data_IF_771956624546
#
_entry.id   IF_771956624546
#
_cell.length_a   1.000
_cell.length_b   1.000
_cell.length_c   1.000
_cell.angle_alpha   90.00
_cell.angle_beta   90.00
_cell.angle_gamma   90.00
#
_symmetry.space_group_name_H-M   'P 1'
#
loop_
_entity.id
_entity.type
_entity.pdbx_description
1 polymer ?
#
# COMPACT_ATOMS: atom_id res chain seq x y z
N UNK A 1 -24.16 -12.89 26.99
CA UNK A 1 -23.93 -12.31 25.77
C UNK A 1 -22.55 -11.36 25.91
N UNK A 2 -21.69 -11.59 26.00
CA UNK A 2 -20.72 -10.24 25.59
C UNK A 2 -21.15 -9.28 24.64
N UNK A 3 -21.32 -8.38 24.61
CA UNK A 3 -21.55 -7.45 23.37
C UNK A 3 -20.60 -7.56 22.54
N UNK A 4 -20.14 -7.71 21.30
CA UNK A 4 -18.91 -8.07 20.48
C UNK A 4 -18.55 -6.20 20.04
N UNK A 5 -17.64 -6.24 20.53
CA UNK A 5 -17.25 -4.49 20.47
C UNK A 5 -17.48 -4.36 18.61
N UNK A 6 -18.05 -3.15 18.58
CA UNK A 6 -17.86 -2.83 17.09
C UNK A 6 -16.70 -2.07 16.37
N UNK A 7 -16.26 -2.28 15.68
CA UNK A 7 -15.36 -2.09 15.06
C UNK A 7 -15.21 -1.31 13.94
N UNK A 8 -14.58 -0.31 13.29
CA UNK A 8 -14.74 0.14 12.52
C UNK A 8 -12.74 0.95 11.20
N UNK A 9 -13.44 -0.09 10.83
CA UNK A 9 -12.01 0.17 10.11
C UNK A 9 -11.72 1.40 8.75
N UNK A 10 -10.77 2.72 9.16
CA UNK A 10 -10.83 4.24 8.50
C UNK A 10 -9.48 3.72 7.53
N UNK A 11 -8.89 3.49 6.38
CA UNK A 11 -8.32 3.66 5.20
C UNK A 11 -7.62 5.28 4.72
N UNK A 12 -6.96 5.85 5.40
CA UNK A 12 -6.31 7.00 4.24
C UNK A 12 -5.66 6.48 3.15
N UNK A 13 -6.45 7.35 2.04
CA UNK A 13 -5.72 6.73 0.62
C UNK A 13 -5.62 8.38 0.21
N UNK A 14 -5.69 9.28 0.62
CA UNK A 14 -5.30 10.75 0.12
C UNK A 14 -4.46 11.15 -0.32
N UNK A 15 -3.15 10.54 -0.37
CA UNK A 15 -1.74 11.08 -0.27
C UNK A 15 -1.73 11.55 -1.67
N UNK A 16 -0.78 12.38 -2.44
CA UNK A 16 -0.39 12.78 -3.59
C UNK A 16 0.70 11.66 -4.03
N UNK A 17 1.66 11.10 -3.36
CA UNK A 17 2.31 10.06 -3.84
C UNK A 17 3.52 10.48 -5.10
N UNK A 18 3.82 11.74 -4.88
CA UNK A 18 4.86 12.27 -5.87
C UNK A 18 6.12 11.80 -6.14
N UNK A 19 6.47 11.26 -5.19
CA UNK A 19 7.96 10.47 -5.25
C UNK A 19 7.80 9.07 -5.91
N UNK A 20 6.72 8.70 -6.30
CA UNK A 20 6.09 7.30 -7.27
C UNK A 20 5.71 7.62 -8.57
N UNK A 21 6.12 9.46 -9.00
CA UNK A 21 5.92 9.74 -10.06
C UNK A 21 7.01 9.07 -11.09
N UNK A 22 6.47 8.08 -12.40
CA UNK A 22 5.18 8.94 -13.06
C UNK A 22 4.15 8.06 -13.05
N UNK A 23 4.17 7.12 -12.18
CA UNK A 23 3.20 6.01 -11.84
C UNK A 23 1.73 6.80 -11.38
N UNK A 24 1.78 7.76 -10.29
CA UNK A 24 0.99 8.95 -10.08
C UNK A 24 0.67 9.99 -10.73
N UNK A 25 0.46 10.36 -11.82
CA UNK A 25 0.78 11.24 -12.38
C UNK A 25 -0.95 11.24 -12.45
N UNK A 26 -1.78 9.96 -12.99
CA UNK A 26 -2.92 10.15 -13.11
C UNK A 26 -3.75 8.74 -12.31
N UNK A 27 -3.09 8.65 -11.31
CA UNK A 27 -3.89 7.79 -10.19
C UNK A 27 -3.41 8.43 -8.75
N UNK A 28 -3.69 7.78 -7.62
CA UNK A 28 -2.87 8.11 -6.50
C UNK A 28 -2.11 7.01 -5.73
N UNK A 29 -1.02 6.86 -5.60
CA UNK A 29 -0.56 6.33 -4.70
C UNK A 29 -1.40 4.42 -4.25
N UNK A 30 -2.41 4.42 -3.53
CA UNK A 30 -3.10 3.02 -3.26
C UNK A 30 -3.72 2.60 -4.80
N UNK A 31 -3.58 3.05 -5.69
CA UNK A 31 -4.36 2.22 -6.92
C UNK A 31 -3.34 2.35 -7.93
N UNK A 32 -2.36 2.60 -7.75
CA UNK A 32 -0.95 1.77 -8.01
C UNK A 32 -1.19 0.36 -8.30
N UNK A 33 -0.82 -0.60 -9.58
CA UNK A 33 -0.84 -1.75 -9.64
C UNK A 33 0.33 -2.49 -9.10
N UNK A 34 0.39 -3.74 -8.40
CA UNK A 34 1.32 -4.86 -7.77
C UNK A 34 1.01 -6.21 -7.61
N UNK A 35 1.85 -7.05 -7.81
CA UNK A 35 1.93 -8.01 -7.84
C UNK A 35 0.75 -8.82 -8.74
N UNK A 36 0.75 -8.31 -10.49
CA UNK A 36 -0.01 -9.15 -11.24
C UNK A 36 -1.04 -8.42 -12.01
N UNK A 37 -1.79 -8.46 -10.51
CA UNK A 37 -3.44 -8.06 -10.49
C UNK A 37 -3.97 -7.29 -9.39
N UNK A 38 -3.01 -7.23 -8.73
CA UNK A 38 -3.63 -6.03 -7.00
C UNK A 38 -3.19 -4.42 -7.42
N UNK A 39 -3.80 -4.08 -6.84
CA UNK A 39 -3.54 -2.78 -6.41
C UNK A 39 -3.31 -2.15 -4.52
N UNK A 40 -1.86 -1.40 -4.72
CA UNK A 40 -1.21 -0.96 -3.29
C UNK A 40 -2.73 -1.22 -2.00
N UNK A 41 -3.56 -0.42 -2.36
CA UNK A 41 -5.21 -0.75 -1.52
C UNK A 41 -5.42 -2.30 -0.97
N UNK A 42 -5.25 -3.08 -1.84
CA UNK A 42 -5.91 -4.43 -1.95
C UNK A 42 -4.96 -5.17 -0.47
N UNK A 43 -4.18 -4.81 -0.19
CA UNK A 43 -3.12 -5.16 0.73
C UNK A 43 -4.14 -5.10 2.48
N UNK A 44 -4.33 -3.95 2.41
CA UNK A 44 -4.69 -3.31 3.80
C UNK A 44 -6.18 -3.66 3.83
N UNK A 45 -7.03 -3.34 2.56
CA UNK A 45 -8.23 -3.87 2.52
C UNK A 45 -8.41 -5.71 2.60
N UNK A 46 -7.29 -6.83 2.50
CA UNK A 46 -7.45 -7.79 2.43
C UNK A 46 -7.00 -8.30 3.73
N UNK A 47 -6.55 -7.35 4.78
CA UNK A 47 -5.66 -7.42 6.24
C UNK A 47 -7.15 -7.16 7.16
N UNK A 48 -7.82 -6.18 7.06
CA UNK A 48 -9.09 -6.13 7.42
C UNK A 48 -10.01 -7.49 7.57
N UNK A 49 -10.50 -7.86 6.35
CA UNK A 49 -10.98 -8.62 6.21
C UNK A 49 -11.30 -10.19 6.44
N UNK A 50 -10.17 -10.48 6.37
CA UNK A 50 -9.23 -11.85 7.22
C UNK A 50 -9.62 -11.49 8.31
N UNK A 51 -9.08 -10.25 8.88
CA UNK A 51 -9.42 -10.11 10.74
C UNK A 51 -10.97 -10.19 10.96
N UNK A 52 -11.96 -10.23 10.07
CA UNK A 52 -13.21 -10.10 10.52
C UNK A 52 -13.76 -8.43 10.73
N UNK A 53 -13.64 -7.94 10.36
CA UNK A 53 -13.51 -5.81 10.27
C UNK A 53 -14.15 -5.87 9.13
N UNK A 54 -15.07 -5.92 8.71
CA UNK A 54 -16.13 -5.67 7.43
C UNK A 54 -16.44 -4.14 7.30
N UNK A 55 -16.60 -3.48 8.26
CA UNK A 55 -17.21 -1.90 8.33
C UNK A 55 -16.14 -1.35 7.78
N UNK A 56 -16.19 -0.64 6.34
CA UNK A 56 -14.70 0.03 6.61
C UNK A 56 -14.82 1.64 5.41
N UNK A 57 -14.40 2.09 6.03
CA UNK A 57 -13.99 3.63 4.94
C UNK A 57 -13.37 4.28 4.42
N UNK A 58 -13.34 4.32 3.24
CA UNK A 58 -11.62 4.64 2.50
C UNK A 58 -11.64 6.20 2.57
N UNK A 59 -10.71 6.69 2.72
CA UNK A 59 -11.03 8.07 3.03
C UNK A 59 -10.24 8.73 1.29
N UNK A 60 -10.43 9.46 0.38
CA UNK A 60 -9.91 9.63 -0.76
C UNK A 60 -9.93 11.38 -0.93
N UNK A 61 -8.62 11.63 -1.34
CA UNK A 61 -8.58 13.08 -2.22
C UNK A 61 -7.64 13.27 -3.34
N UNK A 62 -6.98 13.19 -3.37
CA UNK A 62 -6.12 13.30 -4.90
C UNK A 62 -6.18 12.39 -5.68
N UNK A 63 -6.88 12.42 -7.19
CA UNK A 63 -6.53 11.55 -8.59
C UNK A 63 -7.45 10.23 -7.88
N UNK A 64 -8.75 9.98 -7.13
CA UNK A 64 -9.10 9.19 -6.78
C UNK A 64 -10.01 8.46 -7.04
N UNK A 65 -10.27 9.01 -9.13
CA UNK A 65 -10.97 8.12 -9.88
C UNK A 65 -10.80 6.57 -10.25
N UNK A 66 -9.53 6.65 -10.40
CA UNK A 66 -8.82 5.11 -10.67
C UNK A 66 -9.15 4.37 -9.32
N UNK A 67 -9.00 4.61 -8.43
CA UNK A 67 -8.93 3.88 -6.76
C UNK A 67 -10.73 3.93 -6.87
N UNK A 68 -11.62 5.18 -7.18
CA UNK A 68 -12.79 4.80 -6.99
C UNK A 68 -13.53 3.55 -7.77
N UNK A 69 -12.94 3.40 -8.39
CA UNK A 69 -13.81 2.75 -10.02
C UNK A 69 -13.09 1.10 -9.66
N UNK A 70 -11.55 1.12 -9.26
CA UNK A 70 -11.27 -0.33 -8.66
C UNK A 70 -12.06 -0.85 -6.99
N UNK A 71 -12.50 0.19 -6.12
CA UNK A 71 -13.34 -0.66 -5.18
C UNK A 71 -14.95 -0.57 -5.54
N UNK A 72 -15.04 0.01 -6.13
CA UNK A 72 -16.63 -0.33 -6.70
C UNK A 72 -16.86 -1.31 -7.47
N UNK A 73 -15.86 -1.83 -8.27
CA UNK A 73 -15.72 -3.41 -8.89
C UNK A 73 -15.55 -4.69 -8.61
N UNK A 74 -14.93 -4.40 -7.34
CA UNK A 74 -14.01 -5.33 -6.47
C UNK A 74 -14.41 -5.73 -5.30
N UNK A 75 -14.91 -4.69 -4.60
CA UNK A 75 -15.53 -4.61 -3.38
C UNK A 75 -16.47 -4.60 -2.66
N UNK A 76 -17.27 -5.33 -3.16
CA UNK A 76 -18.67 -5.11 -2.88
C UNK A 76 -19.06 -6.01 -2.31
N UNK A 77 -19.91 -5.94 -0.86
CA UNK A 77 -20.49 -6.85 -0.23
C UNK A 77 -22.01 -7.10 -1.12
N UNK A 78 -22.40 -8.77 -0.86
CA UNK A 78 -23.97 -9.10 -1.94
C UNK A 78 -24.66 -7.95 -0.53
N UNK A 79 -25.82 -7.68 -1.93
CA UNK A 79 -26.45 -6.88 -1.48
C UNK A 79 -27.64 -6.76 -0.14
N UNK A 80 -26.88 -5.53 0.75
CA UNK A 80 -28.00 -4.87 1.45
C UNK A 80 -28.33 -5.87 2.83
N UNK A 81 -28.30 -7.07 3.03
CA UNK A 81 -28.99 -7.81 4.15
C UNK A 81 -28.17 -7.16 5.77
N UNK A 82 -26.71 -7.05 5.62
CA UNK A 82 -25.98 -6.96 6.84
C UNK A 82 -25.40 -5.10 6.96
N UNK A 83 -25.97 -4.48 7.45
CA UNK A 83 -25.82 -2.88 7.75
C UNK A 83 -24.19 -3.11 8.00
N UNK A 84 -23.54 -3.73 8.60
CA UNK A 84 -22.20 -3.76 9.20
C UNK A 84 -21.12 -4.36 8.38
N UNK A 85 -21.37 -4.53 7.17
CA UNK A 85 -20.46 -5.29 5.74
C UNK A 85 -20.39 -3.98 4.50
N UNK A 86 -19.81 -3.34 5.13
CA UNK A 86 -19.31 -2.55 3.77
C UNK A 86 -17.85 -1.73 3.67
N UNK A 87 -17.36 -1.33 2.06
CA UNK A 87 -16.84 -0.95 2.22
C UNK A 87 -17.36 0.45 1.11
N UNK A 88 -17.00 1.50 1.62
CA UNK A 88 -17.47 2.52 1.06
C UNK A 88 -15.92 3.70 1.06
N UNK A 89 -16.12 4.77 0.30
CA UNK A 89 -15.28 5.42 -0.13
C UNK A 89 -16.09 6.85 0.51
N UNK A 90 -15.21 7.63 1.08
CA UNK A 90 -15.44 9.12 1.85
C UNK A 90 -14.36 9.92 1.39
N UNK A 91 -14.99 10.59 0.00
CA UNK A 91 -14.05 11.29 -0.78
C UNK A 91 -14.37 13.12 0.51
N UNK A 92 -13.05 13.85 0.73
CA UNK A 92 -12.96 14.58 0.78
C UNK A 92 -14.19 16.10 0.43
N UNK A 93 -15.27 16.23 1.38
CA UNK A 93 -16.19 16.74 1.38
C UNK A 93 -16.70 18.48 1.70
N UNK A 94 -17.42 19.28 1.30
CA UNK A 94 -17.40 20.79 1.26
C UNK A 94 -18.30 21.27 2.29
N UNK A 95 -18.89 19.84 3.23
CA UNK A 95 -19.96 20.61 4.04
C UNK A 95 -19.23 20.84 5.50
N UNK A 96 -18.04 20.82 5.58
CA UNK A 96 -17.18 21.77 6.63
C UNK A 96 -16.34 22.92 6.26
N UNK A 97 -17.11 23.56 4.91
CA UNK A 97 -16.52 24.29 4.41
C UNK A 97 -16.45 25.60 5.35
N UNK A 98 -18.00 25.92 5.70
CA UNK A 98 -18.35 27.58 6.62
C UNK A 98 -17.48 27.08 7.71
N UNK A 99 -17.08 26.05 8.52
CA UNK A 99 -16.45 25.97 9.46
C UNK A 99 -14.61 26.29 9.50
N UNK A 100 -14.25 25.27 8.18
CA UNK A 100 -12.67 25.11 8.63
C UNK A 100 -12.07 26.37 7.15
N UNK A 101 -13.32 26.45 6.20
CA UNK A 101 -12.44 26.93 5.20
C UNK A 101 -11.95 26.71 4.05
N UNK A 102 -11.84 25.47 4.13
CA UNK A 102 -11.07 24.56 3.36
C UNK A 102 -11.76 23.19 2.94
N UNK A 103 -11.79 22.45 1.36
CA UNK A 103 -12.10 21.16 1.04
C UNK A 103 -11.20 19.90 1.14
N UNK A 104 -9.51 20.40 1.61
CA UNK A 104 -9.03 19.52 1.30
C UNK A 104 -8.31 18.99 2.83
N UNK A 105 -8.27 18.15 2.69
CA UNK A 105 -7.51 17.58 4.14
C UNK A 105 -6.41 18.20 4.36
N UNK A 106 -6.07 18.08 5.65
CA UNK A 106 -4.92 19.57 5.73
C UNK A 106 -3.63 18.31 6.25
N UNK A 107 -4.06 17.48 6.66
CA UNK A 107 -3.73 16.45 6.93
C UNK A 107 -3.67 14.83 7.54
N UNK A 108 -3.63 13.82 7.79
CA UNK A 108 -3.77 12.48 8.20
C UNK A 108 -5.08 12.38 9.38
N UNK A 109 -4.92 13.74 10.29
CA UNK A 109 -5.63 13.87 11.38
C UNK A 109 -6.91 14.40 11.15
N UNK A 110 -6.67 15.42 10.33
CA UNK A 110 -8.06 16.21 9.73
C UNK A 110 -8.66 15.12 8.81
N UNK A 111 -8.17 14.46 8.10
CA UNK A 111 -8.47 13.42 7.19
C UNK A 111 -9.74 13.17 8.20
N UNK A 112 -9.20 12.01 9.24
CA UNK A 112 -10.49 11.44 10.60
C UNK A 112 -11.40 12.27 10.79
N UNK A 113 -10.48 13.62 10.95
CA UNK A 113 -11.82 14.40 11.78
C UNK A 113 -12.71 14.86 11.06
N UNK A 114 -12.61 14.98 9.90
CA UNK A 114 -13.56 15.73 9.06
C UNK A 114 -14.39 14.74 8.62
N UNK A 115 -14.31 12.98 9.12
CA UNK A 115 -15.42 11.97 9.11
C UNK A 115 -15.44 11.22 9.82
N UNK A 116 -15.79 12.36 11.34
CA UNK A 116 -15.89 11.32 12.75
C UNK A 116 -17.39 11.29 12.61
N UNK A 117 -18.20 12.13 12.12
CA UNK A 117 -19.38 11.85 11.59
C UNK A 117 -20.03 10.27 11.40
N UNK A 118 -19.42 10.01 10.45
CA UNK A 118 -19.09 8.25 10.17
C UNK A 118 -19.17 7.28 11.30
N UNK A 119 -18.11 7.29 12.08
CA UNK A 119 -17.59 6.74 13.24
C UNK A 119 -18.81 6.61 14.16
N UNK A 120 -19.35 8.17 14.59
CA UNK A 120 -20.74 8.33 15.28
C UNK A 120 -21.98 7.06 14.63
N UNK A 121 -22.07 7.58 13.38
CA UNK A 121 -23.44 6.94 12.95
C UNK A 121 -23.07 5.36 12.90
N UNK A 122 -22.00 5.24 12.63
CA UNK A 122 -21.40 3.70 12.82
C UNK A 122 -21.46 3.24 14.26
N UNK A 123 -21.68 3.90 15.05
CA UNK A 123 -21.42 3.86 16.60
C UNK A 123 -20.18 3.01 16.87
N UNK A 124 -19.03 3.22 16.66
CA UNK A 124 -17.89 2.35 16.63
C UNK A 124 -17.92 2.50 18.25
N UNK A 125 -16.98 0.82 18.56
CA UNK A 125 -16.28 1.42 20.20
C UNK A 125 -14.80 1.88 20.14
N UNK A 126 -14.28 1.17 18.69
CA UNK A 126 -12.82 1.17 18.80
C UNK A 126 -12.84 1.23 16.89
N UNK A 127 -11.53 2.26 16.89
CA UNK A 127 -11.56 2.87 15.38
C UNK A 127 -9.71 2.42 14.98
N UNK A 128 -10.18 1.45 13.67
CA UNK A 128 -8.84 0.69 13.63
C UNK A 128 -8.52 1.52 12.27
N UNK A 129 -7.26 3.08 11.99
CA UNK A 129 -7.28 3.48 11.07
C UNK A 129 -5.76 3.17 10.47
N UNK A 130 -5.85 2.75 9.13
CA UNK A 130 -4.69 2.30 8.41
C UNK A 130 -4.05 2.98 7.38
N UNK A 131 -2.87 2.84 7.02
CA UNK A 131 -2.53 3.57 5.80
C UNK A 131 -2.50 2.59 4.22
N UNK A 132 -3.38 2.83 3.35
CA UNK A 132 -3.82 1.91 1.93
C UNK A 132 -2.89 2.20 1.16
N UNK A 133 -1.39 2.07 1.80
CA UNK A 133 -0.23 2.91 0.52
C UNK A 133 1.08 2.00 0.47
N UNK A 134 0.95 0.71 1.99
CA UNK A 134 2.00 0.07 1.80
C UNK A 134 1.79 -1.36 1.76
N UNK A 135 2.51 -2.60 1.54
CA UNK A 135 2.49 -4.27 1.71
C UNK A 135 3.04 -4.35 2.36
N UNK A 136 2.10 -5.30 2.55
CA UNK A 136 2.09 -6.48 3.81
C UNK A 136 0.74 -7.39 4.34
N UNK A 137 1.14 -8.40 5.15
CA UNK A 137 0.34 -9.13 5.45
C UNK A 137 -0.02 -8.60 7.46
N UNK A 138 -1.19 -8.62 8.08
CA UNK A 138 -1.55 -7.83 9.07
C UNK A 138 -2.58 -8.75 9.84
N UNK A 139 -2.83 -8.81 10.93
CA UNK A 139 -3.58 -9.83 11.70
C UNK A 139 -4.33 -8.45 12.28
N UNK A 140 -5.30 -7.72 12.10
CA UNK A 140 -6.10 -6.74 12.85
C UNK A 140 -6.36 -7.29 14.08
N UNK A 141 -7.35 -8.42 14.19
CA UNK A 141 -8.09 -8.93 15.21
C UNK A 141 -6.57 -9.10 16.49
N UNK A 142 -5.62 -9.63 16.21
CA UNK A 142 -4.48 -9.59 16.90
C UNK A 142 -4.43 -8.37 17.47
N UNK A 143 -3.77 -7.43 16.74
CA UNK A 143 -4.04 -6.45 17.82
C UNK A 143 -4.62 -5.97 18.42
N UNK A 144 -6.54 -5.53 18.23
CA UNK A 144 -7.45 -5.46 18.82
C UNK A 144 -7.48 -6.11 19.91
N UNK A 145 -7.19 -7.70 19.59
CA UNK A 145 -7.10 -8.36 20.94
C UNK A 145 -5.89 -7.53 21.90
N UNK A 146 -5.03 -7.09 21.75
CA UNK A 146 -3.63 -6.67 22.44
C UNK A 146 -3.75 -5.50 22.71
N UNK A 147 -4.56 -4.77 22.23
CA UNK A 147 -5.04 -3.51 22.81
C UNK A 147 -6.50 -3.41 23.69
N UNK A 148 -6.93 -4.18 23.81
CA UNK A 148 -8.20 -4.58 25.02
C UNK A 148 -7.52 -5.40 26.37
N UNK A 149 -6.58 -6.14 25.68
CA UNK A 149 -5.65 -7.04 27.04
C UNK A 149 -4.89 -6.26 27.71
N UNK A 150 -4.63 -4.55 26.68
CA UNK A 150 -3.85 -3.87 27.78
C UNK A 150 -4.26 -2.64 28.12
N UNK A 151 -5.68 -2.41 27.54
CA UNK A 151 -6.56 -1.71 28.13
C UNK A 151 -6.43 -0.10 27.65
N UNK A 152 -5.20 0.17 25.98
CA UNK A 152 -4.57 1.22 25.27
C UNK A 152 -5.43 1.74 26.02
N UNK A 153 -5.55 3.01 25.42
CA UNK A 153 -6.37 4.21 25.05
C UNK A 153 -6.19 4.01 23.53
N UNK A 154 -4.73 4.02 22.81
CA UNK A 154 -4.43 4.37 21.77
C UNK A 154 -3.64 2.68 20.93
N UNK A 155 -3.52 2.08 20.36
CA UNK A 155 -2.20 0.95 20.34
C UNK A 155 -1.68 1.35 18.27
N UNK A 156 -0.23 1.37 18.57
CA UNK A 156 0.42 1.46 17.14
C UNK A 156 1.19 0.44 16.79
N UNK A 157 0.62 -0.08 15.27
CA UNK A 157 1.33 -1.10 15.11
C UNK A 157 3.15 -0.63 14.62
N UNK A 158 3.92 -1.09 15.20
CA UNK A 158 5.11 -0.85 15.23
C UNK A 158 6.41 -1.79 14.85
N UNK A 159 7.49 -1.58 14.23
CA UNK A 159 8.55 -2.36 12.94
C UNK A 159 10.00 -1.62 13.66
N UNK A 160 11.05 -2.61 13.94
CA UNK A 160 12.04 -2.34 14.22
C UNK A 160 12.97 -2.35 12.62
N UNK A 161 13.44 -1.01 12.33
CA UNK A 161 13.90 -0.39 11.51
C UNK A 161 15.50 -0.19 11.83
N UNK A 162 16.51 -0.50 10.83
CA UNK A 162 17.66 0.14 10.39
C UNK A 162 17.79 1.52 10.90
N UNK A 163 18.83 2.03 12.14
CA UNK A 163 18.83 2.97 12.32
C UNK A 163 18.98 4.55 10.98
N UNK A 164 19.52 3.95 10.17
CA UNK A 164 19.67 4.50 9.04
C UNK A 164 18.56 4.99 8.17
N UNK A 165 17.53 4.57 8.55
CA UNK A 165 16.64 4.23 7.28
C UNK A 165 15.39 4.86 8.28
N UNK A 166 15.27 4.97 9.33
CA UNK A 166 14.55 5.26 10.25
C UNK A 166 13.80 7.03 10.33
N UNK A 167 14.96 7.75 10.11
CA UNK A 167 14.70 9.42 10.15
C UNK A 167 13.37 9.05 9.04
N UNK A 168 12.92 7.85 8.24
CA UNK A 168 11.77 8.17 7.22
C UNK A 168 10.34 8.10 8.28
N UNK A 169 10.72 7.89 9.45
CA UNK A 169 9.12 7.07 9.69
C UNK A 169 9.16 8.40 11.11
N UNK A 170 7.60 7.59 11.54
CA UNK A 170 7.62 7.87 13.57
C UNK A 170 8.33 7.13 13.87
N UNK A 171 9.30 7.23 15.09
CA UNK A 171 10.00 7.18 16.27
C UNK A 171 9.93 6.86 16.89
N UNK A 172 9.74 5.88 17.92
CA UNK A 172 9.02 5.85 19.29
C UNK A 172 9.77 5.17 19.78
N UNK A 173 9.95 5.43 21.36
CA UNK A 173 10.95 4.94 22.47
C UNK A 173 9.73 3.79 23.87
N UNK A 174 9.91 2.92 23.95
CA UNK A 174 9.08 2.50 24.58
C UNK A 174 9.30 1.49 25.74
N UNK A 175 8.53 1.49 27.38
CA UNK A 175 9.05 0.70 28.41
C UNK A 175 9.30 -0.57 27.99
N UNK A 176 9.18 -1.14 29.33
CA UNK A 176 9.36 -2.62 29.61
C UNK A 176 8.04 -3.58 29.22
N UNK A 177 7.36 -3.15 29.53
CA UNK A 177 5.94 -3.26 29.17
C UNK A 177 5.09 -3.22 28.03
N UNK A 178 6.29 -2.33 26.71
CA UNK A 178 5.98 -1.92 25.65
C UNK A 178 4.62 -0.48 25.74
N UNK A 179 4.62 -0.06 26.97
CA UNK A 179 4.13 1.12 26.66
C UNK A 179 4.59 2.45 25.66
N UNK A 180 4.47 3.04 24.76
CA UNK A 180 5.30 4.35 24.65
C UNK A 180 5.56 5.00 25.44
N UNK A 181 6.79 5.95 25.84
CA UNK A 181 7.19 7.01 26.10
C UNK A 181 7.20 8.19 25.79
N UNK A 182 8.01 7.77 24.29
CA UNK A 182 8.32 8.87 23.42
C UNK A 182 7.92 8.74 22.22
N UNK A 183 7.65 9.57 21.35
CA UNK A 183 7.25 9.53 20.00
C UNK A 183 7.38 10.87 19.16
N UNK A 184 8.68 11.04 18.25
CA UNK A 184 9.02 11.91 17.01
C UNK A 184 8.72 11.50 15.79
N UNK A 185 7.97 12.79 15.07
CA UNK A 185 7.63 12.55 13.75
C UNK A 185 8.71 13.11 12.71
N UNK A 186 9.51 11.33 11.66
CA UNK A 186 10.56 11.62 11.15
C UNK A 186 12.19 12.74 11.87
N UNK A 187 11.96 11.82 12.77
CA UNK A 187 13.55 12.75 13.48
C UNK A 187 14.89 12.57 12.71
N UNK A 188 15.58 13.47 12.60
CA UNK A 188 16.87 13.80 11.88
C UNK A 188 17.89 12.54 12.71
N UNK A 189 18.07 12.69 13.72
CA UNK A 189 18.36 11.84 14.56
C UNK A 189 17.59 11.01 15.77
N UNK A 190 17.55 9.85 14.71
CA UNK A 190 16.58 8.32 15.06
C UNK A 190 16.99 7.94 16.64
N UNK A 191 16.28 7.70 17.58
CA UNK A 191 16.39 7.14 19.01
C UNK A 191 16.34 5.36 18.85
N UNK A 192 17.57 4.70 19.02
CA UNK A 192 18.28 3.51 18.89
C UNK A 192 17.02 2.82 20.02
N UNK A 193 16.65 1.42 19.34
CA UNK A 193 15.63 0.52 20.69
C UNK A 193 16.42 0.66 21.97
N UNK A 194 16.32 0.44 22.97
CA UNK A 194 16.90 -0.13 24.28
C UNK A 194 16.85 -1.87 23.21
N UNK A 195 18.64 -2.07 24.28
CA UNK A 195 19.11 -3.79 23.63
C UNK A 195 19.20 -3.62 22.56
N UNK A 196 18.92 -2.85 21.16
CA UNK A 196 19.11 -3.04 19.48
C UNK A 196 19.94 -1.84 19.20
N UNK A 197 21.33 -1.41 19.27
CA UNK A 197 21.54 -0.22 19.05
C UNK A 197 21.94 0.29 17.68
N UNK A 198 21.65 -0.69 16.70
CA UNK A 198 21.25 -0.79 15.08
C UNK A 198 20.24 -0.16 14.91
N UNK A 199 19.25 -0.27 15.44
CA UNK A 199 17.90 -0.64 15.13
C UNK A 199 16.45 0.59 15.53
N UNK A 200 16.05 1.27 15.37
CA UNK A 200 14.56 1.90 16.12
C UNK A 200 13.35 1.15 15.55
N UNK A 201 12.55 1.17 16.94
CA UNK A 201 11.60 1.60 17.25
C UNK A 201 10.46 2.23 15.47
N UNK A 202 9.77 2.12 14.79
CA UNK A 202 9.09 2.58 13.63
C UNK A 202 7.25 2.80 13.80
N UNK A 203 6.83 3.43 13.67
CA UNK A 203 5.67 3.76 13.78
C UNK A 203 5.25 3.08 11.95
N UNK A 204 4.28 1.67 11.63
CA UNK A 204 4.33 1.67 10.39
C UNK A 204 2.62 2.37 10.30
N UNK A 205 2.68 3.68 11.12
CA UNK A 205 0.80 4.18 10.52
C UNK A 205 -0.10 3.75 10.80
N UNK A 206 -0.77 2.79 11.26
CA UNK A 206 -1.57 2.04 11.66
C UNK A 206 -1.51 2.04 13.19
N UNK A 207 -3.14 2.35 13.28
CA UNK A 207 -3.53 2.49 14.71
C UNK A 207 -4.58 2.10 15.37
N UNK A 208 -5.09 1.70 16.03
CA UNK A 208 -6.62 1.65 17.19
C UNK A 208 -6.47 2.78 17.56
N UNK A 209 -7.39 3.50 18.07
CA UNK A 209 -7.98 3.73 18.71
C UNK A 209 -9.43 3.98 19.56
N UNK A 210 -9.63 3.95 21.09
CA UNK A 210 -11.10 4.10 21.35
C UNK A 210 -11.76 5.45 20.92
N UNK A 211 -12.65 5.02 20.10
CA UNK A 211 -13.73 6.15 19.69
C UNK A 211 -13.57 7.63 20.46
N UNK A 212 -13.51 7.49 22.06
CA UNK A 212 -13.55 8.54 22.98
C UNK A 212 -12.32 9.45 22.71
N UNK A 213 -11.04 8.42 22.95
CA UNK A 213 -9.91 8.94 23.15
C UNK A 213 -9.72 10.11 21.45
N UNK A 214 -10.04 8.97 20.45
CA UNK A 214 -9.86 9.58 19.39
C UNK A 214 -10.46 11.17 18.82
N UNK A 215 -12.21 10.94 19.18
CA UNK A 215 -12.79 12.08 19.20
C UNK A 215 -11.92 13.76 20.07
N UNK A 216 -11.77 13.46 21.23
CA UNK A 216 -11.38 14.29 22.19
C UNK A 216 -9.68 14.59 21.53
N UNK A 217 -9.04 14.23 21.25
CA UNK A 217 -7.43 14.35 20.81
C UNK A 217 -7.54 15.36 19.14
N UNK A 218 -8.54 15.04 18.13
CA UNK A 218 -8.98 15.66 17.03
C UNK A 218 -10.10 16.52 17.43
N UNK A 219 -10.74 16.81 18.22
CA UNK A 219 -11.60 17.73 18.38
C UNK A 219 -10.84 19.26 18.91
N UNK A 220 -9.41 19.10 19.71
CA UNK A 220 -8.63 19.61 20.37
C UNK A 220 -7.40 19.89 19.12
N UNK A 221 -7.04 19.08 18.27
CA UNK A 221 -6.24 19.36 17.28
C UNK A 221 -6.74 20.13 15.91
N UNK A 222 -7.82 20.10 15.66
CA UNK A 222 -8.41 20.77 14.73
C UNK A 222 -8.94 22.03 15.19
N UNK A 223 -8.92 22.48 16.54
CA UNK A 223 -8.63 23.91 16.93
C UNK A 223 -7.46 24.10 17.48
N UNK A 224 -6.34 23.96 17.08
CA UNK A 224 -4.73 24.24 17.46
C UNK A 224 -4.39 24.74 16.46
N UNK A 225 -4.20 26.07 16.71
CA UNK A 225 -3.47 27.34 15.43
C UNK A 225 -2.13 26.50 15.21
N UNK A 226 -1.70 26.19 14.35
CA UNK A 226 -0.48 26.48 13.96
C UNK A 226 0.10 24.64 13.75
N UNK A 227 -0.87 23.66 13.94
CA UNK A 227 -0.69 22.04 14.02
C UNK A 227 -0.97 22.11 12.34
N UNK A 228 -0.27 20.70 11.83
CA UNK A 228 -0.79 20.04 10.30
C UNK A 228 -1.04 19.28 10.53
N UNK A 229 -1.98 19.16 11.69
CA UNK A 229 -3.46 18.03 11.85
C UNK A 229 -2.75 16.70 10.87
N UNK A 230 -1.76 16.51 11.47
CA UNK A 230 -1.11 14.92 11.56
C UNK A 230 -0.94 14.23 12.69
N UNK A 231 -1.21 12.75 12.83
CA UNK A 231 -1.17 11.86 13.74
C UNK A 231 0.08 11.93 14.66
N UNK A 232 1.16 11.58 13.54
CA UNK A 232 2.55 11.77 14.10
C UNK A 232 2.53 12.89 14.50
N UNK A 233 2.94 14.01 13.92
CA UNK A 233 3.53 15.36 14.05
C UNK A 233 3.06 16.18 15.53
N UNK A 234 1.32 16.23 15.82
CA UNK A 234 0.62 16.60 16.23
C UNK A 234 -0.08 15.73 17.47
N UNK A 235 -0.75 14.64 16.87
CA UNK A 235 -1.83 14.15 17.75
C UNK A 235 -1.37 13.26 18.57
N UNK A 236 -0.26 12.48 18.25
CA UNK A 236 0.63 11.22 19.28
C UNK A 236 1.37 11.82 19.92
N UNK A 237 1.95 13.10 19.69
CA UNK A 237 3.02 13.77 20.71
C UNK A 237 2.35 14.71 22.30
N UNK A 238 0.79 14.73 21.43
CA UNK A 238 -0.28 15.83 22.62
C UNK A 238 -0.66 14.02 23.69
N UNK A 239 -1.06 13.14 22.73
CA UNK A 239 -1.90 12.17 23.84
C UNK A 239 -0.81 11.75 24.78
N UNK A 240 0.18 11.11 24.74
CA UNK A 240 1.72 11.03 25.12
C UNK A 240 1.97 12.28 26.70
N UNK A 241 1.61 14.02 26.01
CA UNK A 241 1.51 14.77 27.19
C UNK A 241 0.32 14.87 27.96
N UNK A 242 -0.64 14.61 27.54
CA UNK A 242 -2.19 14.44 27.90
C UNK A 242 -2.05 13.14 29.37
N UNK A 243 -1.05 12.57 28.99
CA UNK A 243 -1.05 10.72 29.55
C UNK A 243 -2.02 10.20 29.27
N UNK A 244 -2.58 10.06 28.34
CA UNK A 244 -3.27 8.74 27.83
C UNK A 244 -2.10 7.75 27.60
N UNK A 245 -2.90 6.32 27.43
CA UNK A 245 -2.49 4.61 27.39
C UNK A 245 -1.97 4.53 26.13
N UNK A 246 -0.43 4.47 25.67
CA UNK A 246 -0.26 4.22 24.19
C UNK A 246 0.35 3.27 24.32
N UNK A 247 0.14 1.98 23.42
CA UNK A 247 0.82 0.88 23.85
C UNK A 247 1.17 0.42 22.14
N UNK A 248 2.46 0.28 21.94
CA UNK A 248 3.62 -0.63 20.82
C UNK A 248 2.90 -1.97 20.73
N UNK A 249 2.17 -2.63 19.40
CA UNK A 249 2.28 -3.48 19.00
C UNK A 249 3.52 -4.41 17.71
N UNK A 250 3.99 -5.07 18.49
CA UNK A 250 4.99 -5.76 17.76
C UNK A 250 4.83 -6.47 16.53
N UNK A 251 5.00 -6.04 15.55
CA UNK A 251 4.24 -6.25 13.99
C UNK A 251 4.60 -7.44 13.96
N UNK A 252 6.42 -7.96 14.46
CA UNK A 252 6.92 -9.04 14.52
C UNK A 252 6.30 -10.37 14.99
N UNK A 253 5.52 -10.29 15.95
CA UNK A 253 4.37 -11.08 16.59
C UNK A 253 3.23 -11.43 16.06
N UNK A 254 3.44 -10.63 15.01
CA UNK A 254 2.00 -10.44 14.23
C UNK A 254 1.84 -12.33 13.72
N UNK A 255 0.58 -13.28 14.09
CA UNK A 255 0.36 -14.00 13.66
C UNK A 255 -0.56 -14.16 12.21
N UNK A 256 0.27 -14.73 11.05
CA UNK A 256 -0.72 -14.99 10.02
C UNK A 256 -1.05 -16.71 10.04
N UNK A 257 -2.75 -16.72 9.68
CA UNK A 257 -2.52 -18.31 9.19
C UNK A 257 -2.10 -18.63 7.96
N UNK A 258 -1.69 -19.82 8.58
CA UNK A 258 -1.28 -20.74 7.61
C UNK A 258 0.46 -20.42 7.06
N UNK A 259 1.11 -19.38 7.58
CA UNK A 259 2.69 -18.94 7.92
C UNK A 259 3.11 -19.37 9.10
N UNK A 260 4.11 -20.80 8.71
CA UNK A 260 5.27 -21.28 9.95
C UNK A 260 5.97 -20.27 10.61
N UNK A 261 6.32 -19.04 9.99
CA UNK A 261 7.21 -18.16 10.37
C UNK A 261 6.71 -16.98 10.49
N UNK A 262 7.33 -16.07 11.66
CA UNK A 262 6.31 -14.62 11.74
C UNK A 262 6.81 -13.74 10.58
N UNK A 263 5.55 -13.16 9.99
CA UNK A 263 5.10 -12.51 8.81
C UNK A 263 6.13 -10.75 9.40
N UNK A 264 7.43 -10.91 8.99
CA UNK A 264 8.04 -9.57 9.42
C UNK A 264 8.11 -8.74 7.86
N UNK A 265 7.65 -9.17 7.19
CA UNK A 265 7.60 -8.51 5.55
C UNK A 265 6.45 -7.03 5.81
N UNK A 266 7.28 -5.82 5.86
CA UNK A 266 6.50 -5.11 5.69
C UNK A 266 7.36 -3.58 4.49
N UNK A 267 6.91 -3.19 3.46
CA UNK A 267 7.26 -2.24 2.73
C UNK A 267 6.28 -1.07 2.24
N UNK A 268 7.06 -0.06 2.27
CA UNK A 268 6.53 1.19 2.41
C UNK A 268 6.73 1.24 0.76
N UNK A 269 6.44 0.83 -0.27
CA UNK A 269 6.58 0.83 -1.95
C UNK A 269 6.41 2.88 -2.18
N UNK A 270 7.31 3.23 -1.70
CA UNK A 270 6.84 5.52 -1.87
C UNK A 270 7.80 5.42 -2.87
N UNK A 271 8.81 5.14 -3.39
CA UNK A 271 9.50 5.28 -4.53
C UNK A 271 9.23 4.63 -5.77
N UNK A 272 10.15 4.69 -6.81
CA UNK A 272 10.47 3.68 -8.17
C UNK A 272 11.06 2.76 -7.43
N UNK A 273 12.34 2.81 -6.64
CA UNK A 273 12.72 1.55 -6.49
C UNK A 273 12.50 0.80 -5.65
N UNK A 274 11.94 1.20 -3.89
CA UNK A 274 11.33 0.29 -3.66
C UNK A 274 10.04 -0.16 -4.25
N UNK A 275 9.36 -0.12 -5.24
CA UNK A 275 8.10 -0.07 -5.90
C UNK A 275 9.12 -1.49 -6.55
N UNK A 276 10.07 -1.33 -7.48
CA UNK A 276 10.59 -2.36 -8.48
C UNK A 276 11.23 -3.04 -7.63
N UNK A 277 11.93 -2.97 -6.59
CA UNK A 277 12.33 -4.00 -5.62
C UNK A 277 11.66 -5.21 -4.71
N UNK A 278 9.85 -4.45 -4.10
CA UNK A 278 8.95 -4.97 -3.52
C UNK A 278 8.39 -6.31 -4.84
N UNK A 279 8.67 -5.48 -5.80
CA UNK A 279 7.39 -6.40 -7.59
C UNK A 279 9.26 -7.42 -7.93
N UNK A 280 10.12 -7.41 -7.63
CA UNK A 280 11.55 -8.46 -7.83
C UNK A 280 11.27 -9.14 -6.60
N UNK A 281 10.92 -9.29 -5.52
CA UNK A 281 11.07 -9.94 -4.55
C UNK A 281 9.60 -11.26 -5.10
N UNK A 282 9.07 -11.23 -5.56
CA UNK A 282 7.26 -11.69 -5.71
C UNK A 282 7.83 -12.70 -6.37
N UNK A 283 9.16 -12.18 -7.22
CA UNK A 283 9.37 -13.45 -8.61
C UNK A 283 10.63 -14.08 -8.12
N UNK A 284 10.99 -13.74 -7.54
CA UNK A 284 12.55 -14.42 -6.42
C UNK A 284 11.94 -16.04 -6.12
N UNK A 285 12.73 -17.05 -6.28
CA UNK A 285 13.07 -18.50 -5.96
C UNK A 285 12.22 -18.50 -4.82
N UNK A 286 12.32 -17.96 -3.74
CA UNK A 286 12.09 -18.03 -2.01
C UNK A 286 11.71 -16.12 -2.02
N UNK A 287 10.14 -15.84 -2.39
CA UNK A 287 9.95 -14.62 -1.97
C UNK A 287 9.96 -14.97 -0.26
N UNK A 288 10.62 -13.81 0.03
CA UNK A 288 9.73 -12.83 1.87
C UNK A 288 8.25 -12.51 1.73
N UNK A 289 7.92 -12.16 0.67
CA UNK A 289 6.11 -12.22 0.53
C UNK A 289 5.30 -12.69 -0.18
N UNK A 290 4.91 -14.00 0.76
CA UNK A 290 4.02 -14.65 -0.02
C UNK A 290 2.60 -14.38 -0.36
N UNK A 291 1.96 -14.81 -1.47
CA UNK A 291 1.00 -14.21 -2.11
C UNK A 291 -0.29 -14.74 -2.21
N UNK A 292 0.85 -16.46 -2.18
CA UNK A 292 0.09 -17.95 -2.24
C UNK A 292 -0.78 -18.51 -1.28
N UNK A 293 -0.39 -18.00 -0.51
CA UNK A 293 -1.27 -18.14 1.37
C UNK A 293 -3.00 -18.68 1.23
N UNK A 294 -3.67 -19.50 1.15
CA UNK A 294 -4.92 -19.55 1.01
C UNK A 294 -6.09 -19.58 2.63
N UNK A 295 -5.08 -19.42 3.36
CA UNK A 295 -5.69 -19.38 4.92
C UNK A 295 -5.36 -17.80 5.07
N UNK A 296 -4.93 -17.06 4.21
CA UNK A 296 -4.82 -15.21 4.34
C UNK A 296 -4.76 -14.80 2.85
N UNK A 297 -5.89 -14.96 2.07
CA UNK A 297 -5.98 -14.74 0.69
C UNK A 297 -5.85 -13.38 0.64
N UNK A 298 -5.52 -12.79 -0.50
CA UNK A 298 -5.62 -11.52 -0.65
C UNK A 298 -6.53 -11.16 -2.06
N UNK A 299 -7.50 -10.49 -1.53
CA UNK A 299 -8.71 -10.10 -2.63
C UNK A 299 -8.34 -9.30 -3.45
N UNK A 300 -9.15 -8.55 -4.87
CA UNK A 300 -8.77 -7.68 -5.65
C UNK A 300 -10.09 -7.48 -6.51
N UNK A 301 -10.24 -6.39 -7.29
CA UNK A 301 -10.74 -6.84 -8.35
C UNK A 301 -10.96 -7.88 -9.51
N UNK A 302 -11.96 -8.73 -9.41
CA UNK A 302 -12.48 -9.58 -10.52
C UNK A 302 -12.25 -8.88 -11.88
N UNK A 303 -11.35 -9.40 -12.62
CA UNK A 303 -11.65 -8.78 -13.71
C UNK A 303 -11.82 -10.27 -14.70
N UNK A 304 -12.60 -10.17 -15.88
CA UNK A 304 -12.76 -11.49 -16.79
C UNK A 304 -11.76 -10.93 -17.79
N UNK A 305 -10.53 -12.47 -17.68
CA UNK A 305 -9.48 -12.69 -18.65
C UNK A 305 -9.67 -14.09 -18.88
N UNK A 306 -9.20 -14.40 -19.96
CA UNK A 306 -8.77 -15.80 -20.69
C UNK A 306 -7.69 -16.13 -19.92
N UNK A 307 -7.38 -16.95 -19.76
CA UNK A 307 -5.92 -17.74 -19.16
C UNK A 307 -4.77 -17.09 -20.32
N UNK A 308 -3.52 -17.20 -19.69
CA UNK A 308 -2.26 -16.74 -20.62
C UNK A 308 -2.19 -17.84 -21.44
N UNK A 309 -1.60 -17.75 -22.63
CA UNK A 309 -1.14 -18.73 -23.35
C UNK A 309 0.36 -18.26 -24.21
N UNK A 310 0.68 -19.45 -24.05
CA UNK A 310 2.13 -19.25 -24.52
C UNK A 310 2.35 -19.94 -25.92
N UNK A 311 3.03 -19.77 -26.96
CA UNK A 311 2.80 -20.21 -28.43
C UNK A 311 4.21 -19.96 -29.13
N UNK A 312 4.87 -20.58 -30.06
CA UNK A 312 5.51 -21.31 -30.66
C UNK A 312 7.17 -22.10 -29.89
N UNK A 313 7.13 -22.86 -30.28
CA UNK A 313 8.56 -24.13 -30.09
C UNK A 313 8.94 -24.54 -31.84
N UNK A 314 9.55 -23.40 -32.13
CA UNK A 314 10.45 -23.90 -33.54
C UNK A 314 11.62 -23.22 -33.38
N UNK A 315 12.74 -23.36 -33.15
CA UNK A 315 14.29 -23.24 -33.29
C UNK A 315 14.51 -22.30 -31.87
N UNK A 316 14.60 -21.01 -32.23
CA UNK A 316 14.78 -19.72 -31.65
C UNK A 316 13.41 -19.23 -31.15
N UNK A 317 12.22 -19.34 -31.81
CA UNK A 317 10.94 -18.73 -31.91
C UNK A 317 10.67 -19.89 -30.86
N UNK A 318 10.51 -19.47 -29.43
CA UNK A 318 10.21 -19.96 -28.25
C UNK A 318 9.38 -19.06 -27.01
N UNK A 319 8.08 -19.36 -27.13
CA UNK A 319 7.27 -18.43 -25.71
C UNK A 319 7.75 -19.15 -24.78
N UNK A 320 8.13 -18.37 -24.01
CA UNK A 320 8.44 -18.63 -22.17
C UNK A 320 8.61 -17.64 -21.51
N UNK A 321 8.04 -17.97 -20.05
CA UNK A 321 8.38 -17.28 -19.34
C UNK A 321 8.77 -17.91 -17.91
N UNK A 322 10.11 -17.36 -17.30
CA UNK A 322 10.96 -18.10 -16.09
C UNK A 322 10.66 -17.14 -14.80
N UNK A 323 10.93 -17.98 -13.74
CA UNK A 323 10.74 -17.10 -12.50
C UNK A 323 9.75 -15.64 -12.24
N UNK A 324 8.70 -15.76 -12.74
CA UNK A 324 7.64 -14.68 -13.69
C UNK A 324 6.28 -14.62 -13.30
N UNK A 325 5.63 -13.76 -12.99
CA UNK A 325 4.18 -13.73 -12.51
C UNK A 325 3.56 -13.16 -14.14
N UNK A 326 2.74 -14.01 -14.24
CA UNK A 326 2.07 -14.11 -15.94
C UNK A 326 0.13 -13.71 -15.33
N UNK A 327 0.11 -13.05 -15.74
CA UNK A 327 -1.62 -12.53 -15.39
C UNK A 327 -2.11 -13.23 -16.57
N UNK A 328 -3.89 -12.79 -16.60
CA UNK A 328 -4.91 -13.87 -17.50
C UNK A 328 -4.93 -12.81 -18.27
N UNK A 329 -4.89 -13.38 -19.97
CA UNK A 329 -5.03 -12.53 -21.02
C UNK A 329 -3.60 -12.34 -21.51
N UNK A 330 -2.92 -12.96 -20.79
CA UNK A 330 -1.65 -12.31 -21.47
C UNK A 330 -1.43 -13.17 -22.47
N UNK A 331 -0.11 -13.35 -24.15
CA UNK A 331 0.48 -13.69 -24.93
C UNK A 331 1.84 -13.45 -24.73
N UNK A 332 2.50 -14.84 -24.69
CA UNK A 332 3.96 -14.63 -24.72
C UNK A 332 3.93 -15.55 -26.60
N UNK A 333 4.26 -14.81 -27.32
CA UNK A 333 4.32 -14.88 -28.91
C UNK A 333 5.68 -15.08 -29.60
N UNK A 334 6.61 -16.46 -29.04
CA UNK A 334 7.61 -16.46 -29.31
C UNK A 334 8.88 -15.85 -28.81
N UNK A 335 8.64 -15.44 -27.28
CA UNK A 335 9.51 -13.75 -26.95
C UNK A 335 9.90 -14.85 -25.25
N UNK A 336 10.85 -14.21 -24.69
CA UNK A 336 11.15 -14.77 -23.80
C UNK A 336 11.30 -13.45 -22.81
N UNK A 337 10.27 -14.39 -21.48
CA UNK A 337 10.18 -13.56 -19.97
C UNK A 337 10.90 -13.87 -18.97
N UNK A 338 11.54 -13.11 -18.46
CA UNK A 338 12.81 -13.61 -17.06
C UNK A 338 12.05 -12.65 -15.99
N UNK A 339 12.40 -12.97 -15.04
CA UNK A 339 12.28 -12.24 -13.58
C UNK A 339 11.38 -11.45 -13.59
N UNK A 340 10.10 -11.38 -14.02
CA UNK A 340 9.31 -10.52 -14.96
C UNK A 340 7.75 -10.60 -13.93
N UNK A 341 7.00 -9.39 -14.10
CA UNK A 341 5.82 -9.66 -13.91
C UNK A 341 5.02 -9.28 -14.66
N UNK A 342 4.21 -9.63 -15.58
CA UNK A 342 2.95 -9.18 -16.41
C UNK A 342 1.51 -8.76 -15.96
N UNK A 343 1.26 -8.23 -16.00
CA UNK A 343 -0.06 -7.33 -15.77
C UNK A 343 -1.02 -8.13 -16.97
N UNK A 344 -2.50 -7.89 -16.68
CA UNK A 344 -3.17 -8.40 -17.81
C UNK A 344 -3.26 -8.01 -19.36
N UNK A 345 -3.40 -8.69 -19.95
CA UNK A 345 -3.34 -8.67 -21.35
C UNK A 345 -1.90 -8.40 -21.87
N UNK A 346 -1.33 -8.36 -21.62
CA UNK A 346 0.28 -8.04 -22.18
C UNK A 346 0.70 -8.95 -23.09
N UNK A 347 0.92 -8.66 -24.06
CA UNK A 347 1.44 -9.05 -24.81
C UNK A 347 3.22 -8.89 -25.42
N UNK A 348 3.83 -10.22 -25.67
CA UNK A 348 5.18 -10.46 -25.53
C UNK A 348 5.60 -11.26 -27.09
N UNK A 349 6.21 -10.03 -28.12
CA UNK A 349 6.09 -10.20 -29.52
C UNK A 349 7.14 -11.73 -29.88
N UNK A 350 7.55 -12.43 -30.88
CA UNK A 350 8.76 -13.32 -30.86
C UNK A 350 10.03 -12.43 -31.23
N UNK A 351 11.04 -13.21 -30.66
CA UNK A 351 12.40 -12.86 -30.50
C UNK A 351 12.73 -11.35 -29.43
N UNK A 352 11.73 -11.16 -29.13
CA UNK A 352 11.54 -10.11 -27.91
C UNK A 352 12.22 -10.53 -26.59
N UNK A 353 12.66 -10.25 -25.48
CA UNK A 353 13.13 -10.25 -24.25
C UNK A 353 12.76 -9.28 -23.53
N UNK A 354 12.29 -9.68 -22.14
CA UNK A 354 11.86 -8.98 -21.20
C UNK A 354 12.01 -9.90 -19.89
N UNK A 355 12.93 -8.81 -19.07
CA UNK A 355 13.85 -9.30 -18.05
C UNK A 355 13.66 -8.03 -17.07
N UNK A 356 13.51 -9.06 -15.68
CA UNK A 356 13.69 -8.18 -14.52
C UNK A 356 12.96 -6.76 -14.67
N UNK A 357 11.67 -7.15 -15.27
CA UNK A 357 10.56 -5.61 -15.25
C UNK A 357 9.22 -5.81 -14.74
N UNK A 358 8.50 -4.86 -15.14
CA UNK A 358 6.69 -4.63 -14.39
C UNK A 358 6.48 -4.49 -15.73
N UNK A 359 5.14 -4.69 -16.08
CA UNK A 359 4.48 -4.52 -17.64
C UNK A 359 3.05 -4.23 -17.00
N UNK A 360 2.43 -3.30 -16.69
CA UNK A 360 1.24 -3.02 -16.41
C UNK A 360 0.25 -3.50 -17.46
N UNK A 361 -0.78 -3.37 -17.38
CA UNK A 361 -2.24 -4.14 -18.11
C UNK A 361 -2.20 -3.29 -19.79
N UNK A 362 -2.29 -4.20 -20.94
CA UNK A 362 -2.51 -4.20 -22.18
C UNK A 362 -1.12 -3.45 -22.67
N UNK A 363 0.39 -3.56 -22.02
CA UNK A 363 1.71 -3.46 -23.04
C UNK A 363 1.57 -4.51 -23.90
N UNK A 364 1.92 -3.92 -24.99
CA UNK A 364 2.25 -4.84 -26.42
C UNK A 364 3.75 -4.73 -26.64
N UNK A 365 4.74 -5.83 -26.56
CA UNK A 365 5.89 -5.70 -26.80
C UNK A 365 6.09 -6.01 -28.07
N UNK A 366 6.56 -5.61 -29.01
CA UNK A 366 7.13 -5.54 -30.63
C UNK A 366 7.99 -6.64 -30.49
N UNK A 367 8.13 -7.17 -31.56
CA UNK A 367 9.41 -8.52 -32.38
C UNK A 367 10.73 -7.49 -32.22
N UNK A 368 11.83 -8.26 -31.63
CA UNK A 368 12.70 -8.14 -31.27
C UNK A 368 13.30 -7.21 -30.48
N UNK A 369 12.11 -6.68 -29.73
CA UNK A 369 12.33 -5.71 -29.01
C UNK A 369 13.25 -6.00 -27.59
N UNK A 370 13.54 -5.18 -26.95
CA UNK A 370 14.38 -5.71 -25.73
C UNK A 370 13.77 -5.11 -24.18
N UNK A 371 13.58 -4.87 -23.13
CA UNK A 371 13.17 -4.58 -22.01
C UNK A 371 13.81 -5.04 -21.11
N UNK A 372 14.87 -4.14 -19.59
CA UNK A 372 15.29 -4.44 -18.99
C UNK A 372 15.56 -3.64 -17.96
N UNK A 373 15.27 -4.13 -16.52
CA UNK A 373 15.10 -3.16 -15.12
C UNK A 373 14.13 -1.83 -16.03
N UNK A 374 12.97 -2.52 -16.07
CA UNK A 374 11.99 -1.24 -16.25
C UNK A 374 10.41 -1.72 -15.46
N UNK A 375 9.99 -0.08 -15.39
CA UNK A 375 8.39 -0.74 -15.15
C UNK A 375 7.73 0.31 -16.29
N UNK A 376 6.67 -0.45 -17.48
CA UNK A 376 6.05 0.08 -18.44
C UNK A 376 4.71 0.49 -17.77
N UNK A 377 4.18 1.27 -18.10
CA UNK A 377 2.55 1.87 -17.31
C UNK A 377 1.54 0.95 -18.23
N UNK A 378 0.58 1.64 -18.08
CA UNK A 378 -0.60 0.86 -18.95
C UNK A 378 -0.18 1.53 -20.21
N UNK A 379 -1.13 0.50 -21.33
CA UNK A 379 -1.89 1.46 -22.58
C UNK A 379 0.04 1.62 -23.56
N UNK A 380 0.78 1.04 -23.26
CA UNK A 380 2.22 1.25 -24.34
C UNK A 380 2.40 0.12 -25.13
N UNK A 381 2.51 0.90 -25.99
CA UNK A 381 2.94 -0.09 -27.48
C UNK A 381 4.49 -0.07 -27.55
N UNK A 382 5.45 -0.58 -27.68
CA UNK A 382 6.59 -0.78 -27.96
C UNK A 382 6.94 -1.31 -29.22
N UNK A 383 7.71 -0.42 -29.88
CA UNK A 383 8.26 -0.86 -31.47
C UNK A 383 8.88 -1.85 -31.80
N UNK A 384 8.66 -2.82 -32.74
CA UNK A 384 10.01 -3.62 -32.74
C UNK A 384 11.51 -3.38 -32.94
N UNK A 385 12.31 -3.94 -32.45
CA UNK A 385 13.54 -3.82 -32.64
C UNK A 385 14.09 -2.61 -31.38
N UNK A 386 13.46 -1.73 -30.40
CA UNK A 386 13.41 -1.35 -29.52
C UNK A 386 14.34 -1.70 -28.24
N UNK A 387 15.07 -0.70 -27.71
CA UNK A 387 16.19 -1.07 -26.18
C UNK A 387 15.47 -0.56 -25.72
N UNK A 388 15.19 -1.13 -24.15
CA UNK A 388 14.78 0.20 -22.95
C UNK A 388 15.27 -0.89 -21.83
N UNK A 389 16.14 0.33 -21.43
CA UNK A 389 16.77 -0.10 -20.25
C UNK A 389 18.12 -0.58 -20.67
N UNK A 390 18.99 -0.57 -21.50
CA UNK A 390 20.34 -1.13 -22.01
C UNK A 390 21.02 0.50 -22.34
N UNK A 391 20.12 1.87 -22.90
CA UNK A 391 20.89 2.60 -23.26
C UNK A 391 20.19 3.77 -22.40
N UNK A 392 21.04 4.02 -20.65
CA UNK A 392 20.35 5.03 -19.82
C UNK A 392 19.51 6.56 -20.40
N UNK A 393 21.06 6.68 -21.38
CA UNK A 393 21.09 8.55 -22.33
C UNK A 393 20.07 8.26 -23.10
N UNK A 394 19.86 7.22 -24.08
CA UNK A 394 18.95 7.19 -25.07
C UNK A 394 17.57 7.26 -24.37
N UNK A 395 17.20 6.42 -23.43
CA UNK A 395 16.01 6.53 -22.32
C UNK A 395 15.61 7.74 -21.46
N UNK A 396 16.33 8.34 -21.31
CA UNK A 396 16.40 9.81 -20.83
C UNK A 396 16.15 10.96 -22.03
N UNK A 397 16.61 10.50 -22.81
CA UNK A 397 16.53 11.62 -24.14
C UNK A 397 15.02 11.23 -25.08
N UNK A 398 14.31 9.94 -24.74
CA UNK A 398 13.07 9.79 -25.01
C UNK A 398 12.13 10.46 -23.98
N UNK A 399 12.09 10.82 -23.14
CA UNK A 399 11.52 11.47 -22.04
C UNK A 399 11.04 10.69 -20.80
N UNK A 400 11.52 9.22 -21.25
CA UNK A 400 11.52 8.49 -19.88
C UNK A 400 11.72 8.65 -18.40
N UNK A 401 11.79 8.61 -17.10
CA UNK A 401 12.38 8.71 -15.89
C UNK A 401 13.19 7.50 -15.83
N UNK A 402 14.43 7.57 -14.87
CA UNK A 402 15.34 7.14 -14.98
C UNK A 402 15.79 7.04 -13.88
N UNK A 403 15.89 5.87 -12.63
CA UNK A 403 16.49 5.99 -11.32
C UNK A 403 17.90 6.26 -11.80
N UNK A 404 18.25 6.71 -10.09
CA UNK A 404 19.99 6.22 -9.66
C UNK A 404 20.47 5.25 -9.84
N UNK A 405 19.41 4.20 -9.53
CA UNK A 405 19.51 2.49 -9.74
C UNK A 405 19.74 2.07 -10.90
N UNK A 406 19.23 2.90 -11.96
CA UNK A 406 19.07 2.84 -13.47
C UNK A 406 17.45 1.99 -14.07
N UNK A 407 16.54 2.14 -12.89
CA UNK A 407 15.41 1.58 -13.16
C UNK A 407 14.57 2.66 -14.42
N UNK A 408 14.45 2.24 -15.29
CA UNK A 408 13.30 2.81 -16.31
C UNK A 408 12.25 2.92 -16.55
N UNK A 409 11.22 3.98 -16.54
CA UNK A 409 9.90 3.83 -15.86
C UNK A 409 9.40 4.66 -17.75
N UNK A 410 8.28 3.87 -18.41
CA UNK A 410 7.94 4.60 -19.36
C UNK A 410 6.37 4.78 -18.47
N UNK A 411 5.52 6.31 -19.06
CA UNK A 411 4.92 6.91 -18.43
C UNK A 411 3.39 6.21 -19.37
N UNK A 412 2.20 6.03 -18.31
CA UNK A 412 1.26 5.39 -18.95
C UNK A 412 0.60 6.20 -20.35
N UNK A 413 0.41 5.25 -21.48
CA UNK A 413 0.04 5.56 -22.37
C UNK A 413 1.33 6.59 -23.38
N UNK A 414 2.32 6.01 -23.34
CA UNK A 414 3.61 6.84 -23.98
C UNK A 414 3.30 6.27 -25.42
N UNK A 415 3.68 7.22 -26.31
CA UNK A 415 3.79 6.78 -28.03
C UNK A 415 5.33 7.12 -28.47
N UNK A 416 6.09 5.98 -28.93
CA UNK A 416 6.76 6.21 -29.96
C UNK A 416 6.79 6.56 -30.75
N UNK A 417 7.39 7.75 -31.55
CA UNK A 417 7.50 8.33 -32.65
C UNK A 417 7.91 7.56 -33.76
#
# INVERSE_FOLDING_TARGET
>A
MSSSKRILGMILAGGQGTRLAPLTSRRSKPAVPFGSKFRIIDFALSNFLNSGVYAIYVLTQFKAQSLTEHIQRGWRFGSGLLADYFITLAPAQMYLYEELGNVWYRGTADAIYQNMHLVENYRADDVAIFSGDHIYKMNVAHMLEQHEAQRADITIAAYPTPLAEASRFGVMQVDERGRVIEFQEKPKDPKAMPGKPGMALCSMGNYIFKRRVLAELLEVDARTEGSQHDFGKDVLPRALRDGYHIQAYDFQTNPIPGQTRPNTYWRDVGTLEAYHEASMDLVSINPEFDVFNPEWPLRTAVEYSPPAKFVHESGERVGHALNSMVAGGCIISGGTVRESILFRRVRVNSYSLVERSVLFDEVNIGRHAQVRNAIIDKDVSVPPNTKIGFDLAADKARGFTVTDNGIVVVPKGYKFD
#
